data_IF_325201517728
#
_entry.id   IF_325201517728
#
_cell.length_a   1.000
_cell.length_b   1.000
_cell.length_c   1.000
_cell.angle_alpha   90.00
_cell.angle_beta   90.00
_cell.angle_gamma   90.00
#
_symmetry.space_group_name_H-M   'P 1'
#
loop_
_entity.id
_entity.type
_entity.pdbx_description
1 polymer ?
#
# COMPACT_ATOMS: atom_id res chain seq x y z
N UNK A 1 -16.86 -15.08 -13.84
CA UNK A 1 -16.04 -16.30 -14.66
C UNK A 1 -14.96 -16.34 -13.04
N UNK A 2 -14.30 -15.74 -12.49
CA UNK A 2 -13.11 -15.55 -11.52
C UNK A 2 -13.84 -16.04 -10.33
N UNK A 3 -14.59 -16.74 -10.19
CA UNK A 3 -15.57 -16.80 -8.57
C UNK A 3 -14.59 -17.99 -8.05
N UNK A 4 -13.91 -19.05 -8.26
CA UNK A 4 -13.52 -20.08 -7.70
C UNK A 4 -11.98 -20.55 -8.73
N UNK A 5 -11.47 -21.04 -7.31
CA UNK A 5 -9.99 -21.80 -7.56
C UNK A 5 -9.94 -22.94 -7.22
N UNK A 6 -10.23 -23.80 -7.58
CA UNK A 6 -10.41 -24.84 -7.09
C UNK A 6 -12.16 -25.53 -5.96
N UNK A 7 -12.75 -24.72 -6.41
CA UNK A 7 -13.67 -24.43 -5.49
C UNK A 7 -13.76 -23.35 -4.22
N UNK A 8 -12.41 -22.93 -4.22
CA UNK A 8 -12.18 -21.77 -3.31
C UNK A 8 -12.63 -20.45 -3.72
N UNK A 9 -13.37 -19.04 -3.48
CA UNK A 9 -13.63 -18.30 -3.99
C UNK A 9 -12.11 -17.42 -3.83
N UNK A 10 -11.88 -17.03 -5.05
CA UNK A 10 -10.50 -16.17 -5.38
C UNK A 10 -10.46 -14.96 -4.61
N UNK A 11 -11.49 -14.00 -3.87
CA UNK A 11 -11.78 -12.84 -3.41
C UNK A 11 -10.70 -13.28 -1.45
N UNK A 12 -10.87 -13.71 -1.05
CA UNK A 12 -10.60 -14.40 0.17
C UNK A 12 -8.70 -14.24 0.04
N UNK A 13 -8.03 -15.03 -1.02
CA UNK A 13 -6.97 -15.35 -1.48
C UNK A 13 -6.12 -13.90 -1.73
N UNK A 14 -6.83 -13.36 -2.39
CA UNK A 14 -6.41 -12.15 -3.32
C UNK A 14 -6.46 -11.14 -2.02
N UNK A 15 -7.10 -10.89 -1.36
CA UNK A 15 -7.52 -9.58 -0.22
C UNK A 15 -6.03 -10.05 1.19
N UNK A 16 -6.21 -11.24 0.87
CA UNK A 16 -4.89 -11.90 1.95
C UNK A 16 -3.41 -11.19 1.50
N UNK A 17 -3.27 -11.53 0.00
CA UNK A 17 -2.14 -10.64 -0.77
C UNK A 17 -2.29 -9.30 -0.67
N UNK A 18 -3.12 -8.49 -0.70
CA UNK A 18 -3.47 -7.55 -0.19
C UNK A 18 -3.00 -6.92 0.81
N UNK A 19 -3.51 -7.30 1.49
CA UNK A 19 -3.80 -6.81 3.33
C UNK A 19 -2.19 -7.12 4.15
N UNK A 20 -1.53 -8.08 3.04
CA UNK A 20 -0.19 -8.17 3.55
C UNK A 20 1.27 -7.06 3.00
N UNK A 21 1.23 -7.20 1.60
CA UNK A 21 1.80 -6.23 0.73
C UNK A 21 1.49 -4.87 1.06
N UNK A 22 0.61 -4.00 0.86
CA UNK A 22 0.22 -2.53 0.93
C UNK A 22 1.13 -2.15 2.78
N UNK A 23 0.51 -2.77 3.74
CA UNK A 23 1.27 -2.39 5.30
C UNK A 23 3.09 -2.49 5.27
N UNK A 24 3.11 -3.74 4.16
CA UNK A 24 4.36 -4.18 3.86
C UNK A 24 5.25 -2.64 2.77
N UNK A 25 4.36 -2.40 2.23
CA UNK A 25 4.89 -1.39 0.84
C UNK A 25 4.86 0.21 1.99
N UNK A 26 3.95 0.21 2.73
CA UNK A 26 3.55 1.47 3.59
C UNK A 26 5.07 1.70 4.33
N UNK A 27 5.04 0.64 5.45
CA UNK A 27 5.77 0.72 6.07
C UNK A 27 7.66 0.71 5.81
N UNK A 28 7.57 -0.13 4.79
CA UNK A 28 9.15 -0.27 3.70
C UNK A 28 9.19 1.52 3.26
N UNK A 29 8.13 2.21 2.82
CA UNK A 29 7.95 3.52 2.13
C UNK A 29 8.63 4.32 3.36
N UNK A 30 8.29 4.00 4.61
CA UNK A 30 8.58 4.50 5.71
C UNK A 30 9.93 5.12 5.53
N UNK A 31 10.49 3.76 5.57
CA UNK A 31 11.60 3.22 6.27
C UNK A 31 12.86 3.58 5.13
N UNK A 32 13.03 3.90 4.07
CA UNK A 32 13.36 4.03 2.70
C UNK A 32 13.09 5.95 3.00
N UNK A 33 12.25 6.38 3.28
CA UNK A 33 12.17 7.90 3.50
C UNK A 33 12.86 8.35 4.43
N UNK A 34 13.07 7.85 5.57
CA UNK A 34 13.80 8.24 7.26
C UNK A 34 15.28 7.86 6.49
N UNK A 35 15.57 6.36 5.99
CA UNK A 35 16.80 6.10 6.58
C UNK A 35 17.55 5.90 4.70
N UNK A 36 18.14 7.30 4.29
CA UNK A 36 18.66 7.33 2.73
C UNK A 36 19.75 6.23 2.29
N UNK A 37 19.99 5.42 3.22
CA UNK A 37 21.23 4.40 2.82
C UNK A 37 20.51 3.00 2.52
N UNK A 38 18.99 2.82 2.90
CA UNK A 38 18.12 2.15 2.90
C UNK A 38 17.33 1.65 1.01
N UNK A 39 17.54 3.11 0.44
CA UNK A 39 17.11 3.37 -0.60
C UNK A 39 17.79 3.01 -1.82
N UNK A 40 18.83 2.35 -1.80
CA UNK A 40 19.67 1.72 -3.04
C UNK A 40 19.50 0.42 -2.88
N UNK A 41 19.22 -0.11 -1.51
CA UNK A 41 19.41 -1.63 -1.18
C UNK A 41 17.59 -2.29 -1.40
N UNK A 42 16.97 -1.33 -0.86
CA UNK A 42 15.46 -2.27 -0.58
C UNK A 42 14.53 -1.33 -1.14
N UNK A 43 15.03 -0.14 -1.77
CA UNK A 43 13.99 1.06 -2.74
C UNK A 43 13.01 -0.05 -4.17
N UNK A 44 13.95 -0.81 -4.73
CA UNK A 44 13.53 -1.39 -5.97
C UNK A 44 12.15 -2.78 -5.28
N UNK A 45 12.29 -3.03 -3.98
CA UNK A 45 11.54 -4.22 -3.20
C UNK A 45 9.93 -3.41 -2.88
N UNK A 46 10.64 -2.54 -2.39
CA UNK A 46 9.43 -1.09 -1.94
C UNK A 46 8.27 -0.86 -2.84
N UNK A 47 8.98 -0.58 -4.26
CA UNK A 47 8.55 -0.43 -5.21
C UNK A 47 7.61 -1.22 -5.63
N UNK A 48 7.72 -2.82 -5.89
CA UNK A 48 7.60 -4.43 -6.32
C UNK A 48 6.37 -3.91 -5.50
N UNK A 49 6.61 -4.25 -4.19
CA UNK A 49 5.64 -4.30 -3.53
C UNK A 49 4.09 -3.58 -3.36
N UNK A 50 4.75 -2.26 -3.49
CA UNK A 50 3.57 -1.16 -3.79
C UNK A 50 2.99 -1.70 -5.22
N UNK A 51 3.73 -1.80 -6.24
CA UNK A 51 3.43 -1.69 -7.01
C UNK A 51 2.13 -3.14 -7.90
N UNK A 52 2.59 -4.04 -6.93
CA UNK A 52 1.85 -5.70 -6.71
C UNK A 52 0.50 -5.37 -6.03
N UNK A 53 0.68 -4.33 -4.44
CA UNK A 53 -0.72 -4.26 -4.37
C UNK A 53 -1.77 -3.70 -5.23
N UNK A 54 -0.92 -2.64 -5.86
CA UNK A 54 -1.71 -1.34 -6.63
C UNK A 54 -2.32 -2.25 -8.11
N UNK A 55 -1.88 -3.73 -8.43
CA UNK A 55 -2.10 -4.36 -9.33
C UNK A 55 -3.74 -5.29 -8.97
N UNK A 56 -3.13 -5.75 -7.70
CA UNK A 56 -4.48 -6.67 -6.98
C UNK A 56 -5.42 -6.24 -6.24
N UNK A 57 -5.01 -5.37 -6.25
CA UNK A 57 -6.55 -4.21 -5.31
C UNK A 57 -8.05 -4.46 -6.17
N UNK A 58 -7.72 -3.65 -7.53
CA UNK A 58 -8.79 -3.73 -8.73
C UNK A 58 -8.99 -5.48 -8.84
N UNK A 59 -8.46 -6.11 -8.68
CA UNK A 59 -8.68 -7.73 -8.39
C UNK A 59 -9.30 -8.14 -7.46
N UNK A 60 -9.16 -7.70 -6.33
CA UNK A 60 -9.68 -7.95 -5.13
C UNK A 60 -10.74 -7.05 -4.98
N UNK A 61 -11.38 -5.81 -5.40
CA UNK A 61 -12.62 -5.17 -5.56
C UNK A 61 -13.56 -6.23 -6.26
N UNK A 62 -12.72 -5.99 -7.49
CA UNK A 62 -14.17 -6.95 -8.77
C UNK A 62 -14.44 -8.30 -7.93
N UNK A 63 -13.53 -9.24 -7.73
CA UNK A 63 -13.49 -10.37 -7.09
C UNK A 63 -14.73 -10.45 -5.97
N UNK A 64 -14.56 -9.33 -5.16
CA UNK A 64 -15.82 -8.92 -3.82
C UNK A 64 -17.26 -8.95 -4.24
N UNK A 65 -17.28 -8.29 -5.58
CA UNK A 65 -18.56 -7.87 -6.01
C UNK A 65 -19.09 -9.01 -6.43
N UNK A 66 -18.27 -9.85 -7.37
CA UNK A 66 -18.80 -11.13 -7.19
C UNK A 66 -19.79 -12.17 -6.28
N UNK A 67 -18.54 -11.81 -5.26
CA UNK A 67 -19.09 -12.76 -4.29
C UNK A 67 -20.36 -12.26 -3.48
N UNK A 68 -20.67 -10.77 -3.45
CA UNK A 68 -21.52 -10.28 -3.17
C UNK A 68 -23.13 -10.63 -3.56
N UNK A 69 -23.18 -11.05 -4.83
CA UNK A 69 -24.08 -12.04 -5.32
C UNK A 69 -24.37 -12.50 -5.09
N UNK A 70 -23.86 -13.65 -3.93
CA UNK A 70 -23.54 -14.72 -3.51
C UNK A 70 -23.53 -14.98 -1.73
N UNK A 71 -23.14 -14.12 -1.43
CA UNK A 71 -23.26 -14.07 0.70
C UNK A 71 -24.01 -12.73 0.67
N UNK A 72 -24.19 -11.44 -0.16
CA UNK A 72 -25.06 -10.32 0.09
C UNK A 72 -24.06 -8.93 0.44
N UNK A 73 -24.28 -8.31 0.69
CA UNK A 73 -24.16 -6.57 0.72
C UNK A 73 -23.20 -6.17 1.98
N UNK A 74 -21.53 -6.46 1.93
CA UNK A 74 -20.88 -6.45 2.59
C UNK A 74 -20.96 -4.99 3.53
N UNK A 75 -21.83 -3.93 2.93
CA UNK A 75 -21.56 -2.84 3.46
C UNK A 75 -20.64 -1.89 3.45
N UNK A 76 -19.97 -1.15 4.22
CA UNK A 76 -19.27 -0.23 4.48
C UNK A 76 -17.53 -0.93 3.97
N UNK A 77 -17.23 -2.00 4.12
CA UNK A 77 -16.51 -3.15 3.90
C UNK A 77 -16.00 -2.59 2.43
N UNK A 78 -16.88 -3.04 1.32
CA UNK A 78 -17.04 -3.18 -0.01
C UNK A 78 -16.55 -1.04 -0.57
N UNK A 79 -17.33 -0.59 0.16
CA UNK A 79 -16.66 1.22 -0.09
C UNK A 79 -15.88 1.98 0.19
N UNK A 80 -15.20 0.99 1.61
CA UNK A 80 -14.05 1.76 1.95
C UNK A 80 -12.68 0.67 0.94
N UNK A 81 -13.00 -0.63 0.26
CA UNK A 81 -11.99 -1.65 -0.15
C UNK A 81 -11.99 -0.74 -1.63
N UNK A 82 -13.09 0.02 -2.22
CA UNK A 82 -13.28 0.65 -3.56
C UNK A 82 -12.03 1.88 -3.53
N UNK A 83 -12.33 2.60 -2.08
CA UNK A 83 -11.23 3.78 -1.85
C UNK A 83 -9.85 3.36 -1.80
N UNK A 84 -9.47 2.27 -1.78
CA UNK A 84 -8.24 1.81 -1.48
C UNK A 84 -7.18 2.08 -2.25
N UNK A 85 -7.55 2.09 -3.65
CA UNK A 85 -6.25 2.51 -4.39
C UNK A 85 -6.18 4.13 -4.73
N UNK A 86 -6.98 4.83 -4.12
CA UNK A 86 -7.07 6.56 -4.06
C UNK A 86 -5.57 6.89 -3.15
N UNK A 87 -5.34 5.85 -2.31
CA UNK A 87 -4.35 5.93 -1.12
C UNK A 87 -2.80 5.45 -1.95
N UNK A 88 -3.36 4.02 -2.42
CA UNK A 88 -1.90 2.93 -3.25
C UNK A 88 -1.22 3.87 -3.74
N UNK A 89 -2.27 4.81 -4.89
CA UNK A 89 -1.03 5.46 -6.20
C UNK A 89 -0.49 6.48 -5.56
N UNK A 90 -0.88 7.39 -4.90
CA UNK A 90 0.15 8.22 -4.19
C UNK A 90 1.24 7.98 -3.47
N UNK A 91 1.21 6.68 -2.57
CA UNK A 91 1.90 5.67 -2.12
C UNK A 91 3.17 5.08 -2.87
N UNK A 92 2.61 5.10 -4.17
CA UNK A 92 3.52 4.54 -5.58
C UNK A 92 4.29 4.78 -5.75
N UNK A 93 3.46 5.91 -6.63
CA UNK A 93 4.21 7.60 -7.10
C UNK A 93 5.61 7.77 -6.43
N UNK A 94 5.24 8.32 -5.11
CA UNK A 94 5.64 9.01 -3.97
C UNK A 94 6.99 8.38 -3.84
N UNK A 95 7.05 6.63 -3.80
CA UNK A 95 8.17 5.56 -3.44
C UNK A 95 8.96 5.56 -4.64
N UNK A 96 8.81 5.26 -6.06
CA UNK A 96 9.34 5.74 -7.23
C UNK A 96 9.89 7.08 -7.48
N UNK A 97 9.12 8.00 -7.25
CA UNK A 97 10.49 9.37 -7.54
C UNK A 97 11.29 9.13 -6.47
N UNK A 98 10.78 8.99 -5.44
CA UNK A 98 11.86 8.94 -3.90
C UNK A 98 13.11 7.72 -4.29
N UNK A 99 13.29 6.91 -4.84
CA UNK A 99 14.21 5.54 -5.51
C UNK A 99 14.89 5.95 -6.55
N UNK A 100 14.01 7.14 -7.24
CA UNK A 100 14.55 7.26 -8.95
C UNK A 100 15.35 8.83 -8.62
N UNK A 101 14.95 9.46 -7.47
CA UNK A 101 15.69 11.10 -7.41
C UNK A 101 17.00 10.15 -7.06
N UNK A 102 17.00 9.45 -5.92
CA UNK A 102 18.53 8.72 -5.06
C UNK A 102 19.19 8.31 -6.15
N UNK A 103 18.83 7.51 -7.02
CA UNK A 103 19.60 6.68 -7.96
C UNK A 103 20.16 7.69 -8.58
N UNK A 104 19.46 8.89 -9.49
CA UNK A 104 20.03 10.54 -10.05
C UNK A 104 21.53 10.97 -9.32
N UNK A 105 20.81 10.81 -8.09
CA UNK A 105 21.89 11.82 -7.58
C UNK A 105 23.51 10.57 -7.40
N UNK A 106 23.15 9.39 -6.68
CA UNK A 106 24.57 8.78 -6.95
C UNK A 106 25.30 8.84 -8.11
N UNK A 107 24.12 8.43 -9.66
CA UNK A 107 24.68 8.39 -10.98
C UNK A 107 25.16 10.05 -10.75
N UNK A 108 25.49 11.00 -10.82
CA UNK A 108 25.53 12.44 -10.74
C UNK A 108 26.85 12.67 -9.78
N UNK A 109 26.78 11.94 -9.17
CA UNK A 109 28.43 11.86 -8.04
C UNK A 109 29.49 11.10 -8.43
N UNK A 110 29.01 9.75 -9.00
CA UNK A 110 29.96 9.18 -9.56
C UNK A 110 30.34 9.57 -10.57
N UNK A 111 30.21 10.27 -11.18
CA UNK A 111 30.75 11.18 -12.42
C UNK A 111 31.66 12.21 -12.18
N UNK A 112 31.50 12.59 -10.92
CA UNK A 112 32.15 13.86 -10.31
C UNK A 112 33.73 13.63 -10.15
N UNK A 113 34.42 12.54 -10.61
CA UNK A 113 36.10 12.32 -10.46
C UNK A 113 36.87 13.41 -11.04
N UNK A 114 37.84 14.02 -10.67
CA UNK A 114 38.38 15.29 -11.61
C UNK A 114 38.91 14.74 -12.53
N UNK A 115 38.08 15.18 -13.42
CA UNK A 115 38.78 15.43 -14.80
C UNK A 115 38.26 16.98 -15.04
N UNK A 116 39.76 17.77 -15.39
CA UNK A 116 39.58 19.28 -15.47
C UNK A 116 38.97 19.38 -16.98
N UNK A 117 37.19 19.46 -17.68
CA UNK A 117 37.03 20.31 -18.42
C UNK A 117 35.57 20.81 -18.13
N UNK A 118 35.74 21.98 -17.91
CA UNK A 118 34.40 23.18 -18.21
C UNK A 118 33.38 22.63 -18.57
N UNK A 119 32.01 23.23 -17.68
CA UNK A 119 30.62 23.45 -18.29
C UNK A 119 29.58 22.62 -18.93
N UNK A 120 29.05 21.74 -17.91
CA UNK A 120 27.61 21.29 -17.92
C UNK A 120 26.98 21.42 -16.86
N UNK A 121 26.75 22.24 -16.71
CA UNK A 121 25.64 22.08 -15.11
C UNK A 121 24.58 21.29 -15.28
N UNK A 122 24.59 20.23 -15.45
CA UNK A 122 23.20 19.19 -14.83
C UNK A 122 22.88 19.76 -13.74
N UNK A 123 21.73 20.03 -13.93
CA UNK A 123 20.74 20.54 -12.61
C UNK A 123 20.66 19.54 -11.78
N UNK A 124 21.59 19.72 -10.27
CA UNK A 124 21.91 18.76 -9.32
C UNK A 124 20.44 18.78 -8.65
N UNK A 125 20.00 17.68 -8.77
CA UNK A 125 18.30 17.74 -7.95
C UNK A 125 18.64 18.75 -6.38
N UNK A 126 17.89 19.57 -6.30
CA UNK A 126 17.98 20.05 -5.00
C UNK A 126 18.13 19.15 -3.33
N UNK A 127 18.99 18.83 -2.89
CA UNK A 127 18.52 18.36 -1.70
C UNK A 127 17.12 18.37 -0.87
N UNK A 128 17.06 19.53 -0.96
CA UNK A 128 15.58 20.15 -0.58
C UNK A 128 14.05 19.29 -1.53
N UNK A 129 14.51 19.38 -2.59
CA UNK A 129 13.43 18.18 -2.99
C UNK A 129 13.37 17.02 -2.73
N UNK A 130 14.14 16.13 -2.46
CA UNK A 130 14.42 15.28 -1.70
C UNK A 130 13.54 14.84 -0.50
N UNK A 131 14.01 15.69 0.22
CA UNK A 131 13.29 15.87 1.54
C UNK A 131 12.23 16.38 1.68
N UNK A 132 11.64 17.15 0.83
CA UNK A 132 9.95 17.34 0.51
C UNK A 132 8.95 15.66 -0.02
N UNK A 133 9.93 15.30 -1.26
CA UNK A 133 9.09 13.77 -1.49
C UNK A 133 9.03 13.08 -0.79
N UNK A 134 10.34 13.04 0.27
CA UNK A 134 10.80 11.68 1.34
C UNK A 134 9.16 12.23 2.42
N UNK A 135 9.40 13.52 2.62
CA UNK A 135 7.84 13.90 3.34
C UNK A 135 6.69 13.34 3.11
N UNK A 136 6.37 13.83 1.86
CA UNK A 136 5.28 13.51 1.45
C UNK A 136 4.98 11.65 1.71
N UNK A 137 5.86 10.87 1.19
CA UNK A 137 6.21 9.41 0.76
C UNK A 137 5.61 9.20 2.39
N UNK A 138 6.12 9.87 3.37
CA UNK A 138 5.53 9.36 4.92
C UNK A 138 4.04 9.30 5.15
N UNK A 139 3.91 11.10 4.69
CA UNK A 139 1.77 11.13 4.68
C UNK A 139 1.28 10.05 4.63
N UNK A 140 2.09 9.75 2.56
CA UNK A 140 0.96 8.97 2.08
C UNK A 140 1.04 7.46 2.69
N UNK A 141 2.19 7.17 3.20
CA UNK A 141 2.11 6.05 3.74
C UNK A 141 1.48 5.36 4.99
N UNK A 142 0.70 6.61 5.87
CA UNK A 142 0.72 6.83 7.13
C UNK A 142 -0.63 6.35 6.87
N UNK A 143 -1.46 8.07 6.22
CA UNK A 143 -2.72 7.74 5.20
C UNK A 143 -3.41 6.22 4.93
N UNK A 144 -2.27 5.48 3.96
CA UNK A 144 -2.37 4.31 3.41
C UNK A 144 -2.75 3.03 4.24
N UNK A 145 -1.83 3.37 5.57
CA UNK A 145 -1.86 2.15 6.91
C UNK A 145 -3.40 2.56 7.90
N UNK A 146 -4.02 4.04 7.60
CA UNK A 146 -5.25 4.34 8.33
C UNK A 146 -6.24 3.71 7.80
N UNK A 147 -6.25 3.80 6.19
CA UNK A 147 -7.32 3.22 5.13
C UNK A 147 -7.41 2.00 5.27
N UNK A 148 -5.84 1.43 5.22
CA UNK A 148 -5.80 -0.87 5.49
C UNK A 148 -6.74 -0.90 6.78
N UNK A 149 -6.34 -0.27 8.04
CA UNK A 149 -6.62 -0.28 8.80
C UNK A 149 -8.60 -0.59 9.04
N UNK A 150 -8.83 0.36 8.67
CA UNK A 150 -10.52 0.96 8.53
C UNK A 150 -11.22 -0.41 7.18
N UNK A 151 -10.19 -0.54 6.49
CA UNK A 151 -11.14 -1.46 5.41
C UNK A 151 -11.13 -3.14 6.40
N UNK A 152 -9.72 -3.52 7.12
CA UNK A 152 -9.75 -4.64 8.08
C UNK A 152 -10.47 -4.89 8.86
N UNK A 153 -10.72 -3.46 10.15
CA UNK A 153 -11.83 -3.45 11.09
C UNK A 153 -13.13 -3.47 10.14
N UNK A 154 -13.29 -2.54 9.37
CA UNK A 154 -14.70 -3.07 8.51
C UNK A 154 -15.30 -4.56 8.07
N UNK A 155 -14.71 -5.07 7.50
CA UNK A 155 -14.48 -6.35 7.17
C UNK A 155 -14.83 -7.27 8.21
N UNK A 156 -13.54 -7.37 9.57
CA UNK A 156 -13.90 -7.96 11.01
C UNK A 156 -15.14 -7.79 11.20
N UNK A 157 -16.03 -6.77 11.57
CA UNK A 157 -17.40 -6.34 11.66
C UNK A 157 -18.43 -6.99 10.68
N UNK A 158 -18.13 -7.21 9.58
CA UNK A 158 -19.00 -7.75 8.76
C UNK A 158 -18.96 -9.08 8.98
N UNK A 159 -17.73 -9.87 8.95
CA UNK A 159 -17.83 -11.39 9.44
C UNK A 159 -18.56 -11.85 10.49
N UNK A 160 -17.87 -10.92 11.94
CA UNK A 160 -17.80 -11.67 13.03
C UNK A 160 -19.43 -10.67 13.78
N UNK A 161 -19.85 -9.54 13.39
CA UNK A 161 -20.95 -8.74 14.37
C UNK A 161 -22.02 -9.11 14.91
N UNK A 162 -22.62 -9.98 14.16
CA UNK A 162 -23.72 -10.90 14.31
C UNK A 162 -23.85 -11.86 15.60
N UNK A 163 -22.44 -12.26 15.30
CA UNK A 163 -21.52 -13.45 16.15
C UNK A 163 -21.52 -13.12 17.41
N UNK A 164 -21.26 -11.74 17.89
CA UNK A 164 -20.94 -10.88 18.83
C UNK A 164 -21.93 -10.88 19.63
N UNK A 165 -22.38 -9.93 19.34
CA UNK A 165 -24.08 -9.63 19.09
C UNK A 165 -24.91 -10.46 20.57
N UNK A 166 -25.21 -11.40 19.51
CA UNK A 166 -26.06 -12.73 20.00
C UNK A 166 -25.61 -13.54 21.22
N UNK A 167 -23.89 -13.80 21.15
CA UNK A 167 -23.37 -14.43 22.53
C UNK A 167 -23.74 -13.64 23.78
N UNK A 168 -23.32 -12.38 23.49
CA UNK A 168 -23.97 -11.37 24.77
C UNK A 168 -25.17 -11.34 24.84
N UNK A 169 -26.20 -11.40 24.48
CA UNK A 169 -27.90 -11.53 24.79
C UNK A 169 -27.70 -12.76 25.35
N UNK A 170 -27.24 -13.68 25.27
CA UNK A 170 -27.71 -15.06 25.75
C UNK A 170 -26.53 -14.85 27.01
N UNK A 171 -25.99 -14.17 27.40
CA UNK A 171 -25.11 -14.60 29.14
C UNK A 171 -26.19 -13.15 30.01
N UNK A 172 -27.38 -12.74 29.12
CA UNK A 172 -28.07 -11.74 30.08
C UNK A 172 -29.24 -12.27 30.94
N UNK A 173 -29.65 -13.48 30.66
CA UNK A 173 -30.64 -14.46 30.72
C UNK A 173 -30.62 -15.36 31.82
N UNK A 174 -29.53 -15.59 33.12
CA UNK A 174 -29.15 -16.68 33.28
C UNK A 174 -28.52 -16.64 35.01
N UNK A 175 -29.59 -15.42 35.20
CA UNK A 175 -29.36 -15.19 36.63
C UNK A 175 -31.12 -15.12 37.38
#
# INVERSE_FOLDING_TARGET
MFDLINGLPIHPLVVHAVVVLLPLAALGTIAIAVRPAWRHRYGVLVVAAAALSCVLTPVATSSGEALEKHVGDPGQHAALGDQLIWFEIPLLVLAVVLVWLDRRHRAAAAVTEPSHAAGSSSPAVSSTAVKVVAALAVVAALATSVQVFRVGDSGARAAWGDQVSSSSAGSSNGD
#
